data_IF_566732861926
#
_entry.id   IF_566732861926
#
_cell.length_a   1.000
_cell.length_b   1.000
_cell.length_c   1.000
_cell.angle_alpha   90.00
_cell.angle_beta   90.00
_cell.angle_gamma   90.00
#
_symmetry.space_group_name_H-M   'P 1'
#
loop_
_entity.id
_entity.type
_entity.pdbx_description
1 polymer ?
#
# COMPACT_ATOMS: atom_id res chain seq x y z
N UNK A 1 -0.21 -15.92 31.25
CA UNK A 1 -0.20 -16.45 29.85
C UNK A 1 0.09 -15.15 29.36
N UNK A 2 0.75 -15.11 28.73
CA UNK A 2 1.29 -13.79 27.50
C UNK A 2 0.18 -13.54 26.89
N UNK A 3 -0.06 -12.17 25.96
CA UNK A 3 -0.92 -11.68 25.19
C UNK A 3 -1.47 -12.59 23.85
N UNK A 4 -0.15 -12.91 23.23
CA UNK A 4 0.03 -13.77 22.37
C UNK A 4 -0.66 -15.36 22.32
N UNK A 5 0.15 -15.63 23.73
CA UNK A 5 -0.88 -16.94 23.96
C UNK A 5 -2.47 -17.09 23.80
N UNK A 6 -2.67 -15.93 24.39
CA UNK A 6 -3.93 -15.66 24.38
C UNK A 6 -5.15 -15.88 23.21
N UNK A 7 -4.30 -15.07 22.62
CA UNK A 7 -4.59 -14.37 20.96
C UNK A 7 -4.90 -15.84 19.83
N UNK A 8 -3.59 -16.42 20.48
CA UNK A 8 -3.61 -18.07 19.52
C UNK A 8 -4.17 -18.81 19.76
N UNK A 9 -4.49 -18.87 21.42
CA UNK A 9 -5.54 -19.88 21.53
C UNK A 9 -7.45 -19.35 21.21
N UNK A 10 -7.79 -18.22 21.30
CA UNK A 10 -9.14 -17.66 21.16
C UNK A 10 -8.99 -18.01 19.45
N UNK A 11 -7.94 -17.90 18.26
CA UNK A 11 -7.94 -18.25 17.18
C UNK A 11 -8.49 -19.61 16.39
N UNK A 12 -7.16 -20.18 17.36
CA UNK A 12 -7.58 -21.96 17.04
C UNK A 12 -8.93 -22.41 17.69
N UNK A 13 -9.03 -21.75 19.11
CA UNK A 13 -11.05 -21.95 18.77
C UNK A 13 -11.69 -21.69 17.91
N UNK A 14 -11.54 -20.38 17.30
CA UNK A 14 -12.18 -20.04 16.29
C UNK A 14 -12.35 -20.58 15.20
N UNK A 15 -11.32 -21.58 14.84
CA UNK A 15 -11.21 -22.39 13.45
C UNK A 15 -10.13 -22.45 13.06
N UNK A 16 -9.30 -21.09 13.16
CA UNK A 16 -7.77 -20.82 12.60
C UNK A 16 -6.94 -22.05 13.03
N UNK A 17 -6.24 -22.94 11.50
CA UNK A 17 -5.15 -24.15 11.97
C UNK A 17 -3.83 -23.32 12.48
N UNK A 18 -3.45 -23.32 13.00
CA UNK A 18 -2.28 -22.75 14.38
C UNK A 18 -1.06 -24.08 14.07
N UNK A 19 -0.20 -24.10 13.18
CA UNK A 19 1.04 -24.49 12.68
C UNK A 19 1.96 -24.24 14.15
N UNK A 20 2.18 -26.21 15.13
CA UNK A 20 3.32 -25.61 16.02
C UNK A 20 4.25 -24.43 16.11
N UNK A 21 5.17 -24.84 14.80
CA UNK A 21 6.41 -24.07 14.22
C UNK A 21 5.84 -22.07 14.04
N UNK A 22 4.70 -22.35 13.28
CA UNK A 22 4.05 -20.84 13.39
C UNK A 22 3.91 -20.34 14.92
N UNK A 23 3.06 -21.12 15.86
CA UNK A 23 2.86 -20.79 17.28
C UNK A 23 4.45 -20.62 18.37
N UNK A 24 4.99 -21.08 17.63
CA UNK A 24 6.38 -20.74 18.61
C UNK A 24 7.20 -19.51 18.18
N UNK A 25 7.08 -19.46 16.56
CA UNK A 25 7.58 -18.07 15.96
C UNK A 25 6.94 -16.76 16.43
N UNK A 26 5.94 -17.38 16.68
CA UNK A 26 4.51 -15.76 17.32
C UNK A 26 5.04 -15.61 18.97
N UNK A 27 5.34 -16.55 19.74
CA UNK A 27 5.85 -16.32 20.66
C UNK A 27 7.32 -16.02 20.70
N UNK A 28 7.63 -15.78 20.29
CA UNK A 28 8.99 -15.73 20.30
C UNK A 28 9.68 -13.76 19.73
N UNK A 29 8.64 -13.97 18.60
CA UNK A 29 8.97 -12.54 17.67
C UNK A 29 7.81 -11.73 18.31
N UNK A 30 8.18 -10.55 19.19
CA UNK A 30 7.25 -9.36 19.91
C UNK A 30 6.92 -8.61 18.74
N UNK A 31 5.51 -7.94 18.53
CA UNK A 31 5.27 -7.31 17.22
C UNK A 31 5.71 -5.90 17.61
N UNK A 32 5.69 -5.49 18.58
CA UNK A 32 6.07 -4.30 19.11
C UNK A 32 7.49 -3.82 18.39
N UNK A 33 8.17 -4.86 18.01
CA UNK A 33 9.61 -4.29 17.54
C UNK A 33 9.52 -3.89 16.12
N UNK A 34 8.13 -3.79 15.18
CA UNK A 34 8.27 -3.94 14.12
C UNK A 34 7.31 -2.74 13.78
N UNK A 35 6.35 -1.68 14.97
CA UNK A 35 5.73 -0.55 14.90
C UNK A 35 5.82 0.30 16.11
N UNK A 36 5.51 1.30 15.97
CA UNK A 36 5.86 2.45 16.82
C UNK A 36 3.67 2.83 17.46
N UNK A 37 3.06 2.48 16.47
CA UNK A 37 2.15 2.52 16.82
C UNK A 37 1.32 1.65 18.05
N UNK A 38 -0.09 1.93 18.34
CA UNK A 38 -0.78 0.76 19.36
C UNK A 38 -1.14 -0.70 18.70
N UNK A 39 -0.16 -1.31 19.35
CA UNK A 39 -0.60 -2.91 19.00
C UNK A 39 -1.67 -3.58 19.34
N UNK A 40 -2.46 -3.12 20.39
CA UNK A 40 -4.29 -3.31 20.48
C UNK A 40 -4.97 -3.42 20.14
N UNK A 41 -4.98 -3.57 18.94
CA UNK A 41 -5.95 -3.91 17.92
C UNK A 41 -5.11 -5.08 17.50
N UNK A 42 -4.09 -5.44 17.04
CA UNK A 42 -3.60 -6.73 16.97
C UNK A 42 -3.52 -7.88 17.37
N UNK A 43 -4.36 -7.98 19.35
CA UNK A 43 -4.78 -8.45 19.56
C UNK A 43 -6.01 -8.95 19.93
N UNK A 44 -7.16 -8.13 19.19
CA UNK A 44 -8.07 -8.29 18.72
C UNK A 44 -8.43 -8.67 17.18
N UNK A 45 -7.29 -9.24 16.77
CA UNK A 45 -7.21 -10.17 15.19
C UNK A 45 -7.67 -9.07 14.20
N UNK A 46 -7.00 -8.00 14.75
CA UNK A 46 -7.11 -6.64 13.68
C UNK A 46 -5.62 -6.18 12.88
N UNK A 47 -5.54 -5.76 11.63
CA UNK A 47 -4.30 -5.28 11.16
C UNK A 47 -3.83 -4.04 12.23
N UNK A 48 -2.30 -4.08 12.09
CA UNK A 48 -1.69 -2.88 12.84
C UNK A 48 -1.13 -1.60 12.13
N UNK A 49 -1.51 -0.56 12.27
CA UNK A 49 -0.42 0.78 11.15
C UNK A 49 1.25 0.35 11.62
N UNK A 50 2.11 0.64 10.57
CA UNK A 50 3.43 0.63 11.48
C UNK A 50 3.96 1.64 10.16
N UNK A 51 3.79 2.48 9.76
CA UNK A 51 4.48 3.44 8.94
C UNK A 51 2.99 4.30 7.95
N UNK A 52 2.84 5.77 8.33
CA UNK A 52 2.37 6.89 7.33
C UNK A 52 3.40 6.80 6.76
N UNK A 53 2.91 6.91 5.37
CA UNK A 53 4.12 7.59 3.91
C UNK A 53 4.10 8.92 3.85
N UNK A 54 4.80 9.44 3.16
CA UNK A 54 4.95 10.70 2.68
C UNK A 54 3.61 10.98 1.93
N UNK A 55 2.72 9.93 1.65
CA UNK A 55 1.50 10.56 0.53
C UNK A 55 0.15 10.56 1.82
N UNK A 56 0.58 10.34 3.10
CA UNK A 56 -0.47 10.40 3.49
C UNK A 56 -1.36 8.94 4.11
N UNK A 57 -1.01 7.61 3.48
CA UNK A 57 -1.21 6.16 3.16
C UNK A 57 -0.76 5.87 4.69
N UNK A 58 -1.55 5.24 5.19
CA UNK A 58 -1.50 4.52 6.32
C UNK A 58 -1.22 3.01 5.81
N UNK A 59 0.25 2.43 6.36
CA UNK A 59 0.53 0.82 5.81
C UNK A 59 0.41 0.23 6.92
N UNK A 60 -0.25 -1.19 6.89
CA UNK A 60 -0.24 -2.12 7.86
C UNK A 60 0.37 -3.56 7.79
N UNK A 61 0.31 -3.98 9.08
CA UNK A 61 0.72 -5.36 9.43
C UNK A 61 -0.45 -6.02 9.44
N UNK A 62 -0.78 -7.09 8.69
CA UNK A 62 -1.65 -8.03 8.71
C UNK A 62 -2.45 -8.43 10.19
N UNK A 63 -3.59 -8.46 9.77
CA UNK A 63 -4.48 -9.20 11.06
C UNK A 63 -3.51 -11.18 11.27
N UNK A 64 -3.70 -11.26 12.77
CA UNK A 64 -3.18 -12.54 13.18
C UNK A 64 -3.96 -13.33 12.53
N UNK A 65 -5.25 -13.45 12.00
CA UNK A 65 -5.34 -14.66 11.43
C UNK A 65 -4.83 -14.77 10.09
N UNK A 66 -4.81 -13.85 9.18
CA UNK A 66 -3.84 -13.64 7.77
C UNK A 66 -2.96 -13.93 8.19
N UNK A 67 -2.04 -13.35 9.13
CA UNK A 67 -0.92 -13.92 8.98
C UNK A 67 0.11 -15.30 9.54
N UNK A 68 -1.20 -16.10 10.38
CA UNK A 68 -1.33 -17.81 10.80
C UNK A 68 -1.80 -18.59 9.32
N UNK A 69 -2.96 -18.36 8.38
CA UNK A 69 -3.30 -18.47 7.42
C UNK A 69 -2.10 -18.92 6.55
N UNK A 70 -1.54 -17.75 6.18
CA UNK A 70 0.27 -17.36 4.99
C UNK A 70 0.78 -18.08 5.67
N UNK A 71 1.21 -18.06 6.75
CA UNK A 71 2.48 -19.13 7.27
C UNK A 71 2.25 -20.63 7.23
N UNK A 72 0.96 -20.78 7.56
CA UNK A 72 0.47 -22.44 7.20
C UNK A 72 0.37 -22.93 5.65
N UNK A 73 -0.16 -21.96 4.74
CA UNK A 73 -0.06 -22.37 3.32
C UNK A 73 1.57 -22.48 2.96
N UNK A 74 2.43 -21.62 3.60
CA UNK A 74 3.64 -21.45 2.84
C UNK A 74 4.37 -22.98 3.16
N UNK A 75 3.62 -23.88 4.02
CA UNK A 75 4.40 -25.29 4.29
C UNK A 75 6.05 -25.01 4.35
N UNK A 76 6.21 -24.02 4.92
CA UNK A 76 8.07 -23.66 5.71
C UNK A 76 8.86 -24.74 6.53
N UNK A 77 10.19 -25.50 5.92
CA UNK A 77 10.98 -25.98 6.16
C UNK A 77 12.20 -24.99 7.04
N UNK A 78 13.01 -25.99 7.75
CA UNK A 78 14.24 -25.47 8.09
C UNK A 78 15.30 -25.82 6.95
N UNK A 79 15.96 -24.66 6.66
CA UNK A 79 16.97 -24.24 6.14
C UNK A 79 16.37 -23.88 4.46
N UNK A 80 15.76 -23.62 3.98
CA UNK A 80 14.98 -22.67 3.59
C UNK A 80 14.87 -21.40 3.12
N UNK A 81 14.71 -21.28 1.49
CA UNK A 81 14.95 -19.71 1.03
C UNK A 81 13.91 -19.27 0.77
N UNK A 82 13.26 -18.19 0.93
CA UNK A 82 11.89 -17.92 1.14
C UNK A 82 11.86 -16.35 0.56
N UNK A 83 11.12 -15.78 -0.59
CA UNK A 83 10.94 -14.68 -0.98
C UNK A 83 10.03 -13.98 -0.61
N UNK A 84 9.78 -12.41 0.10
CA UNK A 84 8.72 -11.79 0.84
C UNK A 84 8.92 -10.54 -0.42
N UNK A 85 7.61 -10.57 -1.22
CA UNK A 85 7.35 -9.70 -2.11
C UNK A 85 6.26 -8.56 -0.90
N UNK A 86 6.94 -7.18 -0.88
CA UNK A 86 6.04 -6.45 0.48
C UNK A 86 6.39 -6.79 1.34
N UNK A 87 6.85 -5.72 1.94
CA UNK A 87 7.84 -5.70 3.78
C UNK A 87 6.57 -5.81 5.00
N UNK A 88 5.86 -4.97 4.82
CA UNK A 88 4.75 -4.62 5.73
C UNK A 88 4.94 -5.32 7.45
N UNK A 89 6.12 -3.75 7.08
CA UNK A 89 6.58 -3.32 8.78
C UNK A 89 7.97 -4.81 9.36
N UNK A 90 7.72 -5.75 7.97
CA UNK A 90 9.25 -6.64 8.42
C UNK A 90 8.76 -8.04 9.57
N UNK A 91 7.55 -7.71 10.22
CA UNK A 91 6.91 -8.84 11.22
C UNK A 91 6.72 -10.46 10.58
N UNK A 92 6.33 -9.96 9.46
CA UNK A 92 5.79 -11.80 8.72
C UNK A 92 7.25 -12.19 8.38
N UNK A 93 7.99 -11.81 7.77
CA UNK A 93 9.51 -11.78 7.65
C UNK A 93 10.54 -12.16 8.53
N UNK A 94 10.36 -11.69 9.81
CA UNK A 94 10.81 -12.08 11.21
C UNK A 94 10.26 -13.66 11.52
N UNK A 95 8.63 -14.03 11.53
CA UNK A 95 8.12 -14.74 11.86
C UNK A 95 8.97 -16.19 10.61
N UNK A 96 9.19 -15.83 9.27
CA UNK A 96 9.27 -16.95 8.24
C UNK A 96 10.79 -17.29 8.95
N UNK A 97 11.75 -15.84 9.01
CA UNK A 97 13.04 -16.21 9.64
C UNK A 97 13.30 -17.12 10.78
N UNK A 98 12.44 -17.09 11.63
CA UNK A 98 12.64 -17.59 12.84
C UNK A 98 12.28 -19.57 12.25
N UNK A 99 11.02 -19.63 11.69
CA UNK A 99 10.98 -20.80 10.93
C UNK A 99 11.43 -21.50 10.23
N UNK A 100 12.02 -20.96 9.29
CA UNK A 100 13.49 -21.64 8.34
C UNK A 100 14.88 -21.51 9.51
N UNK A 101 15.39 -20.88 10.49
CA UNK A 101 16.15 -20.87 11.38
C UNK A 101 17.68 -20.08 10.49
N UNK A 102 18.45 -20.52 10.95
CA UNK A 102 20.14 -20.08 10.83
C UNK A 102 20.50 -20.36 9.52
N UNK A 103 20.17 -21.72 9.27
CA UNK A 103 20.55 -21.98 7.85
C UNK A 103 19.65 -21.76 7.17
N UNK A 104 19.01 -21.08 6.62
CA UNK A 104 17.68 -20.41 5.89
C UNK A 104 18.03 -19.09 5.53
N UNK A 105 17.17 -18.62 4.86
CA UNK A 105 17.41 -17.20 4.00
C UNK A 105 15.91 -16.52 3.83
N UNK A 106 15.76 -15.60 4.50
CA UNK A 106 14.39 -15.01 3.81
C UNK A 106 14.61 -13.13 2.81
N UNK A 107 14.64 -13.43 1.82
CA UNK A 107 14.55 -12.41 0.46
C UNK A 107 13.94 -11.22 0.65
N UNK A 108 13.55 -10.17 0.89
CA UNK A 108 12.61 -9.05 1.20
C UNK A 108 12.46 -7.96 -0.08
N UNK A 109 11.63 -7.53 -0.64
CA UNK A 109 11.61 -7.04 -1.76
C UNK A 109 10.01 -6.11 -1.75
N UNK A 110 10.38 -5.15 -1.68
CA UNK A 110 9.38 -3.79 -2.01
C UNK A 110 9.52 -2.58 -2.42
N UNK A 111 8.89 -2.04 -3.31
CA UNK A 111 8.93 -0.90 -4.24
C UNK A 111 9.10 0.25 -3.38
N UNK A 112 8.45 0.45 -2.34
CA UNK A 112 8.18 1.84 -1.54
C UNK A 112 9.81 1.75 -0.66
N UNK A 113 10.35 2.62 -0.78
CA UNK A 113 11.37 2.91 -0.45
C UNK A 113 11.78 3.15 0.97
N UNK A 114 10.58 4.47 1.39
CA UNK A 114 9.75 4.19 3.25
C UNK A 114 10.09 3.07 3.87
N UNK A 115 9.25 2.04 3.19
CA UNK A 115 8.67 1.09 3.63
C UNK A 115 10.20 0.36 3.77
N UNK A 116 10.79 -0.23 2.99
CA UNK A 116 12.50 -0.55 2.64
C UNK A 116 13.11 -0.18 4.26
N UNK A 117 13.44 1.35 4.50
CA UNK A 117 14.19 1.40 5.09
C UNK A 117 13.35 1.60 6.74
N UNK A 118 12.20 1.79 7.02
CA UNK A 118 11.70 0.66 8.05
C UNK A 118 11.54 -0.70 8.17
N UNK A 119 11.56 -1.19 7.61
CA UNK A 119 12.36 -2.73 7.25
C UNK A 119 13.47 -3.14 8.11
N UNK A 120 14.51 -2.41 7.18
CA UNK A 120 15.96 -2.65 7.45
C UNK A 120 15.91 -2.15 8.89
N UNK A 121 15.61 -0.67 9.57
CA UNK A 121 15.73 -0.85 11.24
C UNK A 121 15.28 -1.89 12.06
N UNK A 122 13.91 -2.17 11.54
CA UNK A 122 13.06 -3.34 12.70
C UNK A 122 14.27 -4.83 12.64
N UNK A 123 14.52 -4.93 11.41
CA UNK A 123 15.05 -6.59 10.85
C UNK A 123 16.70 -6.03 11.03
N UNK A 124 17.68 -5.31 11.56
CA UNK A 124 18.71 -5.21 11.86
C UNK A 124 19.62 -6.24 12.22
N UNK A 125 18.76 -6.79 13.54
CA UNK A 125 18.95 -7.70 14.57
C UNK A 125 19.05 -9.26 13.99
N UNK A 126 18.08 -9.57 12.26
CA UNK A 126 17.91 -10.58 11.82
C UNK A 126 18.51 -11.21 10.75
N UNK A 127 20.49 -12.16 10.93
CA UNK A 127 20.70 -12.10 10.20
C UNK A 127 20.76 -12.99 9.15
N UNK A 128 19.59 -13.34 8.99
CA UNK A 128 18.98 -14.60 7.81
C UNK A 128 17.99 -13.66 6.84
N UNK A 129 17.75 -12.45 6.89
CA UNK A 129 17.07 -11.23 6.21
C UNK A 129 17.81 -10.41 5.92
N UNK A 130 17.24 -10.24 4.34
CA UNK A 130 18.40 -9.87 3.42
C UNK A 130 17.10 -8.76 2.91
N UNK A 131 17.45 -7.43 2.76
CA UNK A 131 16.04 -6.30 2.39
C UNK A 131 16.44 -5.43 1.40
N UNK A 132 15.72 -5.48 0.43
CA UNK A 132 15.82 -4.82 -0.84
C UNK A 132 14.96 -3.70 -1.42
N UNK A 133 15.10 -2.89 -2.00
CA UNK A 133 14.46 -1.67 -3.09
C UNK A 133 14.30 -2.47 -4.11
N UNK A 134 12.93 -2.65 -4.83
CA UNK A 134 12.94 -2.80 -6.39
C UNK A 134 11.80 -1.67 -6.76
N UNK A 135 12.27 -1.11 -8.34
CA UNK A 135 12.46 -0.40 -8.55
C UNK A 135 10.68 -0.42 -9.08
N UNK A 136 10.19 -1.70 -9.48
CA UNK A 136 8.90 -1.87 -10.08
C UNK A 136 8.84 -3.51 -9.76
N UNK A 137 7.33 -3.23 -9.53
CA UNK A 137 7.14 -4.99 -9.27
C UNK A 137 7.54 -6.00 -10.65
N UNK A 138 7.37 -5.22 -12.24
CA UNK A 138 7.06 -6.05 -12.68
C UNK A 138 8.66 -6.02 -13.32
N UNK A 139 9.20 -5.43 -12.95
CA UNK A 139 11.04 -5.33 -13.40
C UNK A 139 11.76 -6.55 -12.53
N UNK A 140 12.34 -7.71 -12.67
CA UNK A 140 13.39 -8.13 -11.91
C UNK A 140 14.65 -7.73 -11.82
N UNK A 141 14.80 -7.33 -10.61
CA UNK A 141 16.20 -6.43 -9.82
C UNK A 141 17.27 -7.25 -10.46
N UNK A 142 17.98 -6.01 -11.27
CA UNK A 142 19.66 -6.35 -12.11
C UNK A 142 20.44 -7.10 -11.61
N UNK A 143 20.51 -7.88 -10.14
CA UNK A 143 21.48 -8.85 -9.17
C UNK A 143 20.48 -9.47 -8.42
N UNK A 144 18.96 -9.96 -8.29
CA UNK A 144 18.15 -11.24 -7.47
C UNK A 144 18.81 -12.68 -8.38
N UNK A 145 19.65 -13.31 -7.79
CA UNK A 145 19.68 -14.82 -8.68
C UNK A 145 19.01 -15.29 -8.20
N UNK A 146 19.09 -16.92 -8.85
CA UNK A 146 18.29 -18.02 -7.80
C UNK A 146 17.65 -18.23 -8.74
N UNK A 147 16.81 -19.50 -8.27
CA UNK A 147 15.32 -20.60 -8.57
C UNK A 147 14.94 -20.17 -7.35
N UNK A 148 13.65 -20.16 -7.49
CA UNK A 148 12.45 -19.80 -6.16
C UNK A 148 11.81 -20.88 -5.39
N UNK A 149 12.47 -21.24 -4.54
CA UNK A 149 10.90 -22.70 -3.91
C UNK A 149 9.98 -22.14 -3.21
N UNK A 150 9.54 -21.04 -2.47
CA UNK A 150 8.70 -20.37 -1.74
C UNK A 150 8.44 -18.85 -2.12
N UNK A 151 7.52 -18.15 -2.58
CA UNK A 151 7.27 -16.85 -2.71
C UNK A 151 5.75 -16.59 -2.17
N UNK A 152 5.75 -15.15 -1.24
CA UNK A 152 4.74 -15.25 -0.61
C UNK A 152 4.96 -13.29 -1.06
N UNK A 153 3.74 -12.91 -1.43
CA UNK A 153 3.17 -11.74 -2.11
C UNK A 153 2.34 -11.33 -1.25
N UNK A 154 2.85 -10.10 -0.46
CA UNK A 154 1.30 -9.65 0.76
C UNK A 154 0.92 -8.34 0.40
N UNK A 155 0.83 -7.87 -0.91
CA UNK A 155 -0.04 -6.87 -1.34
C UNK A 155 -1.13 -7.65 -2.70
N UNK A 156 -1.89 -6.85 -2.75
CA UNK A 156 -3.30 -7.08 -3.74
C UNK A 156 -1.93 -6.75 -5.18
N UNK A 157 -2.43 -7.75 -6.23
CA UNK A 157 -1.56 -7.53 -7.38
C UNK A 157 -2.64 -8.31 -8.47
N UNK A 158 -2.82 -7.55 -9.50
CA UNK A 158 -3.65 -8.34 -10.59
C UNK A 158 -3.42 -9.38 -11.21
N UNK A 159 -1.92 -9.97 -11.39
CA UNK A 159 -1.02 -11.25 -11.99
C UNK A 159 -0.12 -11.54 -10.91
N UNK A 160 1.10 -12.52 -11.04
CA UNK A 160 2.27 -12.93 -10.64
C UNK A 160 3.24 -12.02 -11.45
N UNK A 161 4.19 -11.20 -11.05
CA UNK A 161 5.11 -10.67 -12.29
C UNK A 161 5.20 -11.85 -12.86
N UNK A 162 5.76 -11.68 -13.92
CA UNK A 162 6.82 -12.88 -15.25
C UNK A 162 8.12 -13.07 -14.64
N UNK A 163 8.80 -12.22 -14.36
CA UNK A 163 10.10 -12.49 -13.85
C UNK A 163 10.19 -13.50 -12.71
N UNK A 164 9.24 -13.18 -11.38
CA UNK A 164 8.92 -14.45 -9.86
C UNK A 164 8.51 -15.43 -11.05
N UNK A 165 7.35 -15.96 -11.51
CA UNK A 165 6.83 -17.10 -11.88
C UNK A 165 7.73 -17.75 -12.99
N UNK A 166 8.71 -17.05 -13.90
CA UNK A 166 9.65 -17.99 -14.80
C UNK A 166 10.50 -18.32 -13.95
N UNK A 167 10.61 -18.13 -12.94
CA UNK A 167 11.80 -18.25 -11.89
C UNK A 167 11.87 -19.35 -10.63
N UNK A 168 10.18 -19.59 -10.41
CA UNK A 168 9.87 -20.83 -9.35
C UNK A 168 10.36 -22.11 -9.70
N UNK A 169 11.16 -22.74 -9.02
CA UNK A 169 11.56 -24.04 -9.34
C UNK A 169 10.39 -25.01 -9.77
N UNK A 170 10.77 -26.22 -9.98
CA UNK A 170 9.71 -27.18 -9.79
C UNK A 170 9.43 -27.71 -8.46
N UNK A 171 8.23 -28.03 -8.42
CA UNK A 171 7.52 -28.07 -6.64
C UNK A 171 7.85 -26.78 -6.05
N UNK A 172 8.18 -25.52 -6.58
CA UNK A 172 8.28 -24.56 -5.94
C UNK A 172 6.57 -24.06 -5.81
N UNK A 173 5.82 -22.77 -5.21
CA UNK A 173 4.88 -22.12 -5.50
C UNK A 173 4.93 -20.32 -4.76
N UNK A 174 3.76 -19.68 -5.20
CA UNK A 174 3.88 -18.60 -5.08
C UNK A 174 2.21 -18.32 -4.22
N UNK A 175 2.66 -17.53 -3.39
CA UNK A 175 0.57 -17.02 -2.37
C UNK A 175 0.81 -15.92 -2.66
N UNK A 176 -0.34 -15.75 -3.35
CA UNK A 176 -0.46 -13.77 -3.65
C UNK A 176 -2.19 -13.82 -3.23
N UNK A 177 -2.63 -12.73 -2.82
CA UNK A 177 -3.85 -12.07 -3.41
C UNK A 177 -4.04 -11.57 -4.72
N UNK A 178 -4.54 -11.93 -5.79
CA UNK A 178 -4.84 -11.79 -6.69
C UNK A 178 -6.41 -11.41 -6.93
N UNK A 179 -6.65 -10.66 -7.26
CA UNK A 179 -7.85 -9.66 -7.90
C UNK A 179 -8.13 -8.40 -7.93
N UNK A 180 -9.02 -7.85 -8.44
CA UNK A 180 -9.80 -6.15 -8.31
C UNK A 180 -9.18 -5.73 -6.52
N UNK A 181 -9.57 -4.24 -6.59
CA UNK A 181 -10.01 -3.94 -5.34
C UNK A 181 -10.99 -4.03 -4.65
N UNK A 182 -12.03 -4.67 -4.98
CA UNK A 182 -13.32 -5.56 -4.85
C UNK A 182 -13.48 -7.07 -4.35
N UNK A 183 -12.69 -7.14 -5.43
CA UNK A 183 -12.76 -8.74 -5.31
C UNK A 183 -11.61 -9.54 -5.60
N UNK A 184 -10.74 -10.35 -4.66
CA UNK A 184 -9.44 -10.36 -4.48
C UNK A 184 -9.63 -11.48 -3.93
N UNK A 185 -8.72 -13.19 -4.08
CA UNK A 185 -9.11 -14.15 -3.76
C UNK A 185 -6.91 -14.10 -3.46
N UNK A 186 -6.96 -15.42 -2.18
CA UNK A 186 -5.79 -15.52 -1.86
C UNK A 186 -5.77 -16.85 -2.52
N UNK A 187 -4.85 -16.86 -3.44
CA UNK A 187 -4.28 -17.83 -4.36
C UNK A 187 -3.00 -18.20 -4.52
N UNK A 188 -2.99 -20.02 -4.35
CA UNK A 188 -1.66 -20.47 -3.85
C UNK A 188 -2.01 -21.41 -5.21
N UNK A 189 0.27 -20.75 -6.24
CA UNK A 189 0.37 -20.96 -7.13
C UNK A 189 0.95 -21.98 -7.67
N UNK A 190 1.67 -23.37 -7.96
CA UNK A 190 2.42 -23.93 -7.39
C UNK A 190 3.07 -24.61 -9.05
N UNK A 191 3.99 -24.90 -9.60
CA UNK A 191 4.72 -25.31 -11.01
C UNK A 191 5.40 -26.86 -10.49
N UNK A 192 4.68 -27.59 -11.12
CA UNK A 192 4.96 -29.34 -11.37
C UNK A 192 5.06 -29.31 -12.86
N UNK A 193 6.23 -29.79 -13.18
CA UNK A 193 6.27 -30.45 -14.42
C UNK A 193 6.26 -29.27 -15.58
N UNK A 194 6.22 -28.11 -15.74
CA UNK A 194 6.45 -27.06 -16.01
C UNK A 194 4.32 -26.64 -16.39
N UNK A 195 3.95 -27.30 -15.48
CA UNK A 195 2.17 -26.96 -15.37
C UNK A 195 1.64 -25.98 -14.15
N UNK A 196 1.73 -25.30 -14.44
CA UNK A 196 0.51 -24.05 -13.21
C UNK A 196 -0.59 -25.15 -12.78
N UNK A 197 -0.78 -25.18 -11.23
CA UNK A 197 -1.45 -26.26 -10.50
C UNK A 197 -2.05 -24.64 -9.81
N UNK A 198 -3.07 -24.19 -9.36
CA UNK A 198 -3.79 -22.77 -9.12
C UNK A 198 -5.03 -23.65 -8.20
N UNK A 199 -4.66 -23.15 -6.56
CA UNK A 199 -5.57 -23.19 -5.50
C UNK A 199 -5.96 -22.46 -4.80
N UNK A 200 -8.00 -21.65 -4.87
CA UNK A 200 -7.90 -20.97 -4.36
C UNK A 200 -8.25 -21.19 -2.63
N UNK A 201 -7.41 -20.14 -1.75
CA UNK A 201 -7.41 -20.25 -0.45
C UNK A 201 -8.82 -19.68 0.19
N UNK A 202 -9.52 -18.22 -0.79
CA UNK A 202 -10.31 -17.79 -0.29
C UNK A 202 -10.20 -16.49 -0.35
N UNK A 203 -11.32 -15.79 -0.20
CA UNK A 203 -11.37 -14.30 -0.54
C UNK A 203 -11.02 -13.80 0.56
N UNK A 204 -10.02 -12.12 0.73
CA UNK A 204 -9.22 -11.92 1.22
C UNK A 204 -9.32 -10.76 1.31
N UNK A 205 -9.01 -9.30 2.24
CA UNK A 205 -8.67 -7.81 1.38
C UNK A 205 -7.15 -7.52 2.08
N UNK A 206 -6.45 -6.93 0.78
CA UNK A 206 -4.77 -6.37 0.90
C UNK A 206 -5.38 -5.32 0.15
N UNK A 207 -4.54 -4.02 0.71
CA UNK A 207 -3.96 -2.97 -0.38
C UNK A 207 -3.19 -3.35 -1.19
N UNK A 208 -3.04 -2.70 -1.99
CA UNK A 208 -1.84 -2.10 -3.06
C UNK A 208 -0.86 -3.09 -2.79
N UNK A 209 0.20 -3.64 -3.43
CA UNK A 209 1.77 -4.23 -2.89
C UNK A 209 2.16 -2.43 -3.44
N UNK A 210 1.36 -1.70 -4.42
CA UNK A 210 2.23 -1.11 -5.14
C UNK A 210 1.79 0.48 -4.58
N UNK A 211 1.31 0.90 -3.41
CA UNK A 211 0.70 1.71 -3.37
C UNK A 211 0.92 3.49 -3.61
N UNK A 212 2.73 3.11 -3.51
CA UNK A 212 3.67 4.48 -3.39
C UNK A 212 4.37 4.71 -4.96
N UNK A 213 4.10 3.27 -5.79
CA UNK A 213 4.82 3.10 -7.18
C UNK A 213 4.29 2.86 -7.99
N UNK A 214 2.82 2.91 -7.58
CA UNK A 214 1.31 3.38 -9.13
C UNK A 214 1.75 5.05 -9.14
N UNK A 215 2.52 5.28 -10.10
CA UNK A 215 2.66 6.70 -10.38
C UNK A 215 3.39 7.52 -9.74
N UNK A 216 4.01 8.25 -9.84
CA UNK A 216 3.86 9.56 -9.45
C UNK A 216 2.80 10.44 -9.90
N UNK A 217 1.44 10.49 -10.14
CA UNK A 217 0.92 10.74 -10.68
C UNK A 217 0.01 12.23 -9.88
N UNK A 218 1.26 12.30 -9.41
CA UNK A 218 1.75 14.20 -8.93
C UNK A 218 0.68 15.32 -10.01
N UNK A 219 -0.50 15.44 -9.60
CA UNK A 219 -1.03 16.30 -10.42
C UNK A 219 -0.06 17.58 -11.25
N UNK A 220 -0.26 17.51 -11.96
CA UNK A 220 0.56 18.68 -12.51
C UNK A 220 0.05 20.12 -12.62
N UNK A 221 0.17 21.00 -12.68
CA UNK A 221 -1.21 22.48 -12.81
C UNK A 221 -1.75 22.34 -14.25
N UNK A 222 -0.99 21.81 -15.11
CA UNK A 222 -1.78 21.42 -16.69
C UNK A 222 -2.62 20.47 -16.70
N UNK A 223 -2.31 19.45 -15.99
CA UNK A 223 -3.07 17.60 -15.62
C UNK A 223 -4.36 18.30 -14.74
N UNK A 224 -3.96 19.39 -13.95
CA UNK A 224 -5.16 19.62 -12.95
C UNK A 224 -6.19 21.03 -13.72
N UNK A 225 -5.99 21.63 -14.69
CA UNK A 225 -6.52 22.21 -15.50
C UNK A 225 -7.12 21.71 -16.32
N UNK A 226 -6.60 20.84 -17.25
CA UNK A 226 -7.34 20.02 -18.00
C UNK A 226 -8.96 19.46 -17.69
N UNK A 227 -8.98 18.64 -16.15
CA UNK A 227 -9.76 18.25 -15.47
C UNK A 227 -10.57 18.86 -15.13
N UNK A 228 -10.19 20.19 -14.71
CA UNK A 228 -11.08 21.36 -14.05
C UNK A 228 -11.54 21.84 -15.43
N UNK A 229 -11.34 21.64 -16.74
CA UNK A 229 -12.17 22.02 -18.06
C UNK A 229 -13.15 20.88 -18.41
N UNK A 230 -12.72 19.30 -18.25
CA UNK A 230 -14.05 18.94 -18.29
C UNK A 230 -14.78 18.34 -17.47
N UNK A 231 -14.52 19.00 -15.79
CA UNK A 231 -15.71 19.45 -15.14
C UNK A 231 -16.43 20.25 -15.96
N UNK A 232 -16.01 21.62 -16.22
CA UNK A 232 -16.96 22.41 -16.55
C UNK A 232 -17.74 21.66 -17.63
N UNK A 233 -17.22 21.56 -19.05
CA UNK A 233 -17.44 20.81 -19.91
C UNK A 233 -18.77 19.85 -19.72
N UNK A 234 -18.93 19.12 -18.42
CA UNK A 234 -19.53 18.24 -17.68
C UNK A 234 -20.90 18.83 -16.91
N UNK A 235 -20.31 19.98 -16.48
CA UNK A 235 -21.20 20.69 -15.52
C UNK A 235 -22.24 21.82 -16.43
N UNK A 236 -21.56 21.57 -17.80
CA UNK A 236 -22.35 22.87 -18.93
C UNK A 236 -23.43 21.76 -19.55
N UNK A 237 -23.28 20.50 -19.84
CA UNK A 237 -23.96 19.31 -20.40
C UNK A 237 -25.37 19.19 -19.71
N UNK A 238 -24.78 19.11 -18.48
CA UNK A 238 -26.07 18.94 -17.45
C UNK A 238 -26.63 20.28 -17.01
N UNK A 239 -26.23 21.13 -17.29
CA UNK A 239 -27.41 22.30 -16.82
C UNK A 239 -27.16 23.12 -15.63
N UNK A 240 -25.79 22.36 -14.80
CA UNK A 240 -25.69 22.56 -13.19
C UNK A 240 -24.80 23.97 -13.13
N UNK A 241 -24.20 24.24 -14.37
CA UNK A 241 -23.04 25.57 -14.12
C UNK A 241 -24.17 27.05 -14.19
N UNK A 242 -23.83 28.09 -13.49
CA UNK A 242 -24.40 29.21 -13.58
C UNK A 242 -22.75 30.00 -14.87
N UNK A 243 -23.30 31.26 -14.79
CA UNK A 243 -22.11 32.14 -16.10
C UNK A 243 -20.87 32.48 -15.06
N UNK A 244 -21.43 32.86 -13.63
CA UNK A 244 -20.53 33.52 -12.35
C UNK A 244 -19.75 32.05 -12.06
N UNK A 245 -20.11 30.91 -11.89
CA UNK A 245 -19.29 30.04 -11.68
C UNK A 245 -18.23 29.43 -12.60
N UNK A 246 -19.00 29.23 -14.22
CA UNK A 246 -18.23 28.98 -15.17
C UNK A 246 -16.94 30.41 -15.41
N UNK A 247 -16.97 31.52 -15.22
CA UNK A 247 -16.05 32.28 -15.58
C UNK A 247 -15.29 32.21 -14.42
N UNK A 248 -15.26 31.95 -12.93
CA UNK A 248 -14.39 31.58 -11.97
C UNK A 248 -13.73 30.19 -12.75
N UNK A 249 -14.41 29.64 -12.78
CA UNK A 249 -13.90 28.01 -12.95
C UNK A 249 -12.65 28.18 -14.63
N UNK A 250 -12.86 28.59 -15.41
CA UNK A 250 -12.20 29.22 -16.17
C UNK A 250 -11.09 30.24 -15.87
N UNK A 251 -11.38 31.15 -15.33
CA UNK A 251 -9.74 31.89 -14.75
C UNK A 251 -9.07 30.98 -13.61
N UNK A 252 -9.76 29.98 -12.97
CA UNK A 252 -8.49 29.38 -12.22
C UNK A 252 -8.02 28.15 -13.35
N UNK A 253 -8.46 27.59 -14.23
CA UNK A 253 -8.13 27.07 -15.05
C UNK A 253 -6.96 28.00 -15.99
N UNK A 254 -6.93 29.21 -16.36
CA UNK A 254 -6.24 29.76 -17.07
C UNK A 254 -4.97 30.30 -15.52
N UNK A 255 -4.99 30.60 -14.89
CA UNK A 255 -4.21 30.66 -13.80
C UNK A 255 -3.49 29.77 -13.48
N UNK A 256 -4.05 28.01 -13.51
CA UNK A 256 -3.00 26.88 -13.28
C UNK A 256 -1.70 26.98 -14.86
N UNK A 257 -2.79 27.00 -15.67
CA UNK A 257 -2.03 27.09 -16.93
C UNK A 257 -0.82 28.15 -17.22
N UNK A 258 -1.04 28.84 -16.71
CA UNK A 258 0.16 30.11 -16.37
C UNK A 258 1.08 30.12 -15.39
N UNK A 259 0.78 29.14 -14.57
CA UNK A 259 2.61 28.50 -13.39
C UNK A 259 3.35 27.83 -13.98
N UNK A 260 4.73 28.30 -13.15
CA UNK A 260 6.18 28.04 -14.05
C UNK A 260 5.86 26.19 -14.64
N UNK A 261 6.31 25.84 -15.26
CA UNK A 261 6.15 24.37 -16.33
C UNK A 261 7.15 23.83 -15.11
N UNK A 262 8.22 24.09 -14.01
CA UNK A 262 9.16 24.02 -13.12
C UNK A 262 7.87 23.41 -11.51
N UNK A 263 7.10 23.92 -11.71
CA UNK A 263 6.67 24.11 -10.59
C UNK A 263 6.18 22.40 -9.69
N UNK A 264 6.54 22.33 -9.03
CA UNK A 264 6.83 20.64 -8.34
C UNK A 264 5.39 20.38 -8.14
N UNK A 265 4.93 18.60 -8.12
CA UNK A 265 3.77 18.46 -7.71
C UNK A 265 3.28 18.47 -6.78
N UNK A 266 2.16 18.75 -5.96
CA UNK A 266 2.21 18.67 -4.59
C UNK A 266 2.28 18.01 -3.82
N UNK A 267 3.29 17.59 -3.19
CA UNK A 267 3.79 16.68 -2.35
C UNK A 267 5.00 16.34 -2.11
N UNK A 268 5.58 17.20 -3.46
CA UNK A 268 7.53 17.31 -3.81
C UNK A 268 7.83 18.66 -3.17
N UNK A 269 8.86 18.82 -3.61
CA UNK A 269 9.98 19.64 -3.48
C UNK A 269 9.91 20.41 -2.19
N UNK A 270 9.85 19.95 -1.11
CA UNK A 270 9.83 20.35 0.80
C UNK A 270 8.72 21.43 1.05
N UNK A 271 7.62 21.84 0.07
CA UNK A 271 6.27 22.94 0.16
C UNK A 271 5.27 22.20 1.10
N UNK A 272 5.21 22.78 2.05
CA UNK A 272 3.89 22.09 2.67
C UNK A 272 2.68 22.43 2.14
N UNK A 273 1.90 22.05 2.33
CA UNK A 273 1.25 21.94 1.21
C UNK A 273 0.02 22.92 1.02
N UNK A 274 -0.15 23.48 2.37
CA UNK A 274 -1.01 24.58 2.73
C UNK A 274 -0.59 25.95 1.80
N UNK A 275 0.90 25.79 1.29
CA UNK A 275 1.69 26.91 1.14
C UNK A 275 2.13 26.58 -0.57
N UNK A 276 1.60 25.29 -1.09
CA UNK A 276 1.45 25.14 -2.67
C UNK A 276 0.71 25.57 -3.63
N UNK A 277 1.36 25.82 -4.78
CA UNK A 277 0.75 27.18 -5.57
C UNK A 277 -0.55 27.07 -6.05
N UNK A 278 -0.51 25.45 -6.35
CA UNK A 278 -1.48 25.13 -7.08
C UNK A 278 -3.07 24.95 -6.20
N UNK A 279 -2.59 25.14 -4.89
CA UNK A 279 -3.32 24.62 -3.43
C UNK A 279 -4.28 26.13 -3.19
N UNK A 280 -3.18 26.67 -3.09
CA UNK A 280 -3.76 28.26 -3.06
C UNK A 280 -4.37 28.81 -3.97
N UNK A 281 -4.43 28.73 -5.46
CA UNK A 281 -5.56 28.78 -6.63
C UNK A 281 -6.41 28.20 -5.82
N UNK A 282 -6.33 26.91 -5.85
CA UNK A 282 -7.74 25.77 -5.84
C UNK A 282 -8.50 26.96 -4.53
N UNK A 283 -7.63 27.26 -2.89
CA UNK A 283 -8.47 27.97 -2.49
C UNK A 283 -8.92 29.46 -3.06
N UNK A 284 -8.18 29.96 -3.62
CA UNK A 284 -8.60 31.41 -4.06
C UNK A 284 -9.93 31.81 -4.59
N UNK A 285 -10.20 30.30 -5.29
CA UNK A 285 -11.43 30.51 -6.12
C UNK A 285 -12.56 29.48 -5.46
N UNK A 286 -12.43 28.68 -4.91
CA UNK A 286 -13.05 27.86 -4.41
C UNK A 286 -14.20 27.97 -3.47
N UNK A 287 -14.59 29.97 -3.21
CA UNK A 287 -15.84 30.16 -2.69
C UNK A 287 -16.65 30.47 -3.76
N UNK A 288 -16.17 31.00 -4.94
CA UNK A 288 -16.62 31.10 -6.49
C UNK A 288 -17.67 29.74 -6.70
N UNK A 289 -16.96 28.89 -6.85
CA UNK A 289 -17.90 27.62 -7.28
C UNK A 289 -17.99 26.49 -5.74
N UNK A 290 -18.28 26.94 -5.10
CA UNK A 290 -18.57 26.07 -4.03
C UNK A 290 -20.06 25.75 -3.69
N UNK A 291 -20.97 25.66 -5.03
CA UNK A 291 -22.15 24.61 -4.95
C UNK A 291 -21.75 24.01 -6.06
N UNK A 292 -20.79 23.84 -6.97
CA UNK A 292 -19.93 22.99 -7.59
C UNK A 292 -19.05 21.49 -7.11
N UNK A 293 -18.49 22.09 -6.16
CA UNK A 293 -17.33 21.65 -5.58
C UNK A 293 -17.67 20.35 -5.25
N UNK A 294 -18.74 19.72 -4.50
CA UNK A 294 -18.70 18.28 -4.47
C UNK A 294 -18.92 17.48 -5.59
N UNK A 295 -19.26 18.02 -6.99
CA UNK A 295 -19.53 17.53 -7.80
C UNK A 295 -18.41 17.18 -8.46
N UNK A 296 -17.40 18.62 -8.40
CA UNK A 296 -16.11 18.46 -9.04
C UNK A 296 -15.24 17.14 -8.36
N UNK A 297 -15.21 17.12 -6.91
CA UNK A 297 -14.44 16.36 -5.93
C UNK A 297 -14.61 15.15 -6.35
N UNK A 298 -16.40 14.79 -6.83
CA UNK A 298 -16.30 13.59 -7.18
C UNK A 298 -15.87 13.03 -8.39
N UNK A 299 -15.70 13.94 -9.25
CA UNK A 299 -15.16 13.63 -10.91
C UNK A 299 -13.57 13.91 -10.79
N UNK A 300 -13.23 14.55 -9.79
CA UNK A 300 -11.75 13.94 -9.33
C UNK A 300 -11.40 13.43 -8.67
N UNK A 301 -12.32 12.55 -7.87
CA UNK A 301 -11.87 11.31 -6.71
C UNK A 301 -10.79 10.40 -7.28
N UNK A 302 -11.15 9.74 -8.20
CA UNK A 302 -10.10 8.89 -8.61
C UNK A 302 -8.55 9.73 -8.57
N UNK A 303 -8.26 10.62 -9.19
CA UNK A 303 -7.17 11.07 -9.55
C UNK A 303 -6.59 12.20 -8.00
N UNK A 304 -7.62 12.41 -7.07
CA UNK A 304 -7.23 13.60 -6.28
C UNK A 304 -6.95 12.69 -4.59
N UNK A 305 -7.52 11.30 -4.55
CA UNK A 305 -7.40 10.47 -3.58
C UNK A 305 -6.27 10.86 -2.83
N UNK A 306 -4.95 11.09 -2.78
CA UNK A 306 -3.95 11.48 -1.94
C UNK A 306 -4.31 13.01 -1.35
N UNK A 307 -5.64 13.51 -1.52
CA UNK A 307 -4.97 14.94 -1.06
C UNK A 307 -6.53 14.60 0.07
N UNK A 308 -6.21 14.62 1.65
CA UNK A 308 -7.12 15.36 2.67
C UNK A 308 -8.12 16.66 2.33
N UNK A 309 -8.92 16.82 1.33
CA UNK A 309 -9.81 18.13 1.35
C UNK A 309 -11.22 17.52 2.15
N UNK A 310 -10.89 16.66 2.66
CA UNK A 310 -11.91 16.22 3.68
C UNK A 310 -11.69 17.77 4.76
N UNK A 311 -10.85 18.28 5.18
CA UNK A 311 -10.63 19.61 5.72
C UNK A 311 -11.08 20.92 5.10
N UNK A 312 -11.58 20.71 4.04
CA UNK A 312 -11.89 22.33 3.53
C UNK A 312 -13.48 22.80 3.88
N UNK A 313 -14.30 21.66 4.28
CA UNK A 313 -15.60 21.86 4.99
C UNK A 313 -15.51 22.31 6.02
N UNK A 314 -14.37 22.04 6.89
CA UNK A 314 -13.91 22.65 8.65
C UNK A 314 -13.40 23.77 8.43
N UNK A 315 -13.04 24.59 7.11
CA UNK A 315 -12.30 25.83 7.46
C UNK A 315 -13.25 27.16 7.05
N UNK A 316 -14.82 26.53 6.82
CA UNK A 316 -15.52 27.32 6.64
C UNK A 316 -15.86 28.95 7.72
N UNK A 317 -15.38 28.59 8.71
CA UNK A 317 -15.83 29.82 9.75
C UNK A 317 -14.37 30.27 10.24
N UNK A 318 -14.01 31.52 10.32
CA UNK A 318 -13.37 32.21 10.74
C UNK A 318 -11.70 32.57 10.74
N UNK A 319 -11.38 32.84 9.66
CA UNK A 319 -9.81 32.96 9.88
C UNK A 319 -9.50 33.84 8.58
N UNK A 320 -9.72 35.52 8.95
CA UNK A 320 -9.38 36.39 7.84
C UNK A 320 -7.54 36.55 7.68
N UNK A 321 -7.38 35.90 6.59
CA UNK A 321 -5.93 35.65 6.29
C UNK A 321 -5.16 36.98 6.22
N UNK A 322 -5.18 37.88 6.57
CA UNK A 322 -4.31 38.91 6.03
C UNK A 322 -3.07 38.83 4.76
N UNK A 323 -3.37 39.84 4.12
CA UNK A 323 -2.71 39.52 2.83
C UNK A 323 -0.88 40.40 3.15
#
# INVERSE_FOLDING_TARGET
MTRTADLLRRLSKEGVLVPLEVKKAMLNVDLEDFTDYDVAPFFADRPVPYIESTSGNIKTISAPHMIITLLHHMELSKGQEVIVVGCKGGYLAALIAQIVGENGRVNVLDPSLEVVNHAKERLSHWPTVDIRNIEDLDIAPVAFPGEFNRVIMTGQIEAVPKWIKSRIEDGGFVIAPIGDRNSQHLMKIELQDDIELETDLGNVCFGPIDVDSTNNNHLHPKELADLIELSIETCEELEIIDSDELNSLQDLVAKLNNLPDDTPPIGEGGIPVSEHPMVKLLWHYSPSFLRLWPIIQVMLHPMITNFDLSKWNEFSDDEEIDW
#
